data_IF_865578254525
#
_entry.id   IF_865578254525
#
_cell.length_a   1.000
_cell.length_b   1.000
_cell.length_c   1.000
_cell.angle_alpha   90.00
_cell.angle_beta   90.00
_cell.angle_gamma   90.00
#
_symmetry.space_group_name_H-M   'P 1'
#
loop_
_entity.id
_entity.type
_entity.pdbx_description
1 polymer ?
#
# COMPACT_ATOMS: atom_id res chain seq x y z
N UNK A 1 9.79 2.52 10.62
CA UNK A 1 9.11 2.63 9.29
C UNK A 1 9.27 1.23 8.67
N UNK A 2 10.44 0.71 8.54
CA UNK A 2 10.68 -0.43 7.87
C UNK A 2 10.04 -1.80 8.76
N UNK A 3 10.13 -2.13 9.71
CA UNK A 3 9.28 -2.65 10.74
C UNK A 3 7.82 -3.01 10.09
N UNK A 4 7.21 -1.31 10.57
CA UNK A 4 5.61 -1.43 10.16
C UNK A 4 5.76 -1.87 8.57
N UNK A 5 6.34 -1.31 7.81
CA UNK A 5 5.88 -1.72 6.28
C UNK A 5 6.01 -3.47 6.17
N UNK A 6 7.03 -4.06 7.13
CA UNK A 6 6.82 -5.11 6.87
C UNK A 6 5.67 -6.34 7.87
N UNK A 7 4.96 -5.77 8.52
CA UNK A 7 3.22 -5.89 8.90
C UNK A 7 2.65 -6.39 7.50
N UNK A 8 3.05 -5.58 6.62
CA UNK A 8 2.00 -5.64 5.13
C UNK A 8 2.39 -6.66 3.85
N UNK A 9 1.84 -7.26 3.70
CA UNK A 9 1.88 -8.81 2.50
C UNK A 9 1.04 -8.03 1.81
N UNK A 10 1.44 -8.62 0.58
CA UNK A 10 0.60 -8.42 -1.14
C UNK A 10 0.48 -9.47 -1.84
N UNK A 11 -0.25 -10.06 -2.78
CA UNK A 11 -0.47 -10.75 -3.16
C UNK A 11 -0.79 -10.47 -5.17
N UNK A 12 -0.71 -10.41 -5.81
CA UNK A 12 -0.90 -10.46 -7.47
C UNK A 12 -1.76 -11.75 -7.84
N UNK A 13 -2.60 -12.16 -8.34
CA UNK A 13 -3.64 -12.76 -9.25
C UNK A 13 -3.57 -13.19 -10.90
N UNK A 14 -2.59 -13.75 -11.17
CA UNK A 14 -2.18 -13.68 -12.61
C UNK A 14 -3.04 -14.31 -13.71
N UNK A 15 -3.35 -14.17 -15.03
CA UNK A 15 -4.06 -14.61 -15.89
C UNK A 15 -3.14 -15.95 -16.11
N UNK A 16 -3.96 -16.89 -16.87
CA UNK A 16 -5.48 -16.60 -16.63
C UNK A 16 -6.73 -16.69 -16.37
N UNK A 17 -6.54 -17.59 -15.44
CA UNK A 17 -7.55 -18.00 -14.84
C UNK A 17 -7.88 -17.48 -13.43
N UNK A 18 -7.02 -16.39 -12.86
CA UNK A 18 -6.71 -16.25 -11.39
C UNK A 18 -6.24 -16.83 -10.94
N UNK A 19 -6.31 -18.14 -10.76
CA UNK A 19 -5.58 -19.38 -9.74
C UNK A 19 -4.34 -19.32 -9.37
N UNK A 20 -3.43 -18.82 -10.37
CA UNK A 20 -1.93 -18.72 -9.70
C UNK A 20 -1.73 -17.24 -9.37
N UNK A 21 -1.47 -17.77 -7.70
CA UNK A 21 -1.08 -16.50 -6.97
C UNK A 21 0.41 -16.16 -6.61
N UNK A 22 1.04 -14.83 -7.17
CA UNK A 22 2.33 -14.54 -7.16
C UNK A 22 2.57 -13.65 -5.90
N UNK A 23 3.28 -14.20 -4.24
CA UNK A 23 3.68 -13.38 -3.19
C UNK A 23 4.23 -12.33 -4.00
N UNK A 24 4.35 -11.02 -3.46
CA UNK A 24 4.63 -9.54 -3.84
C UNK A 24 6.36 -9.63 -2.87
N UNK A 25 7.33 -9.35 -3.02
CA UNK A 25 8.76 -9.02 -2.10
C UNK A 25 8.49 -7.61 -1.59
N UNK A 26 8.65 -7.03 -0.48
CA UNK A 26 8.42 -5.84 0.11
C UNK A 26 9.98 -5.48 -0.18
N UNK A 27 10.66 -4.00 -0.67
CA UNK A 27 11.71 -3.31 -0.80
C UNK A 27 12.34 -2.99 0.30
N UNK A 28 13.48 -3.57 0.82
CA UNK A 28 13.34 -3.53 1.85
C UNK A 28 13.61 -1.62 2.59
N UNK A 29 14.87 -1.43 1.46
CA UNK A 29 14.72 0.13 1.26
C UNK A 29 13.29 1.19 0.73
N UNK A 30 12.97 1.94 1.37
CA UNK A 30 12.10 2.83 0.60
C UNK A 30 12.52 4.26 -0.34
N UNK A 31 11.81 3.57 -1.30
CA UNK A 31 11.95 4.60 -3.06
C UNK A 31 12.22 6.03 -2.67
N UNK A 32 11.30 6.27 -1.76
CA UNK A 32 11.22 8.28 -0.92
C UNK A 32 11.18 7.94 0.09
N UNK A 33 12.17 8.93 1.39
CA UNK A 33 11.72 9.18 2.50
C UNK A 33 11.36 10.90 2.53
N UNK A 34 10.69 11.66 3.42
CA UNK A 34 10.61 12.85 3.82
C UNK A 34 10.19 12.70 5.34
N UNK A 35 10.60 13.95 5.90
CA UNK A 35 10.48 14.43 7.64
C UNK A 35 9.01 15.10 7.57
N UNK A 36 9.01 16.21 6.56
CA UNK A 36 8.32 17.67 6.91
C UNK A 36 7.55 18.35 5.68
N UNK A 37 7.45 17.49 4.43
CA UNK A 37 6.89 18.30 3.47
C UNK A 37 5.55 18.86 3.10
N UNK A 38 4.82 18.24 3.98
CA UNK A 38 3.37 18.37 4.43
C UNK A 38 3.03 19.19 5.81
N UNK A 39 2.42 20.08 5.83
CA UNK A 39 1.98 20.73 7.29
C UNK A 39 1.76 19.56 8.80
N UNK A 40 0.98 18.42 8.24
CA UNK A 40 0.78 17.56 9.12
C UNK A 40 1.80 16.35 9.56
N UNK A 41 2.61 15.61 8.43
CA UNK A 41 3.76 14.90 8.54
C UNK A 41 4.58 15.68 9.17
N UNK A 42 5.03 14.49 10.16
CA UNK A 42 6.27 14.04 11.03
C UNK A 42 7.60 13.51 10.56
N UNK A 43 7.18 12.32 9.79
CA UNK A 43 7.91 11.52 9.06
C UNK A 43 7.28 10.79 7.78
N UNK A 44 8.03 10.50 6.70
CA UNK A 44 7.05 9.54 5.54
C UNK A 44 8.16 8.79 5.02
N UNK A 45 7.85 7.84 4.32
CA UNK A 45 8.25 7.03 3.72
C UNK A 45 7.59 6.38 2.90
N UNK A 46 7.91 5.85 1.41
CA UNK A 46 7.12 5.42 0.39
C UNK A 46 7.96 3.69 0.13
N UNK A 47 7.25 2.85 0.00
CA UNK A 47 7.80 1.42 -0.25
C UNK A 47 7.05 0.80 -1.57
N UNK A 48 7.18 -0.01 -2.10
CA UNK A 48 7.16 -0.97 -3.51
C UNK A 48 7.39 -2.29 -2.90
N UNK A 49 6.01 -2.70 -3.19
CA UNK A 49 6.18 -4.39 -3.45
C UNK A 49 5.95 -4.76 -5.06
N UNK A 50 7.12 -5.58 -5.39
CA UNK A 50 7.43 -6.02 -6.57
C UNK A 50 7.75 -7.69 -6.69
N UNK A 51 6.98 -7.81 -8.32
CA UNK A 51 7.70 -8.92 -8.64
C UNK A 51 9.23 -9.06 -9.52
N UNK A 52 9.69 -9.26 -8.90
CA UNK A 52 11.08 -9.99 -9.25
C UNK A 52 12.07 -8.18 -8.83
N UNK A 53 11.81 -7.10 -9.94
CA UNK A 53 12.09 -5.69 -9.64
C UNK A 53 11.13 -4.75 -10.55
N UNK A 54 10.06 -5.57 -11.04
CA UNK A 54 8.63 -4.75 -11.12
C UNK A 54 7.80 -4.23 -10.15
N UNK A 55 7.52 -2.55 -9.91
CA UNK A 55 6.57 -2.23 -8.72
C UNK A 55 4.67 -3.19 -9.10
N UNK A 56 4.48 -3.50 -8.70
CA UNK A 56 2.89 -4.21 -8.29
C UNK A 56 2.06 -3.42 -7.50
N UNK A 57 2.54 -2.83 -6.53
CA UNK A 57 1.61 -2.10 -5.31
C UNK A 57 2.67 -0.80 -5.10
N UNK A 58 2.41 -0.06 -4.06
CA UNK A 58 3.08 1.12 -3.15
C UNK A 58 2.43 0.75 -1.89
N UNK A 59 3.33 1.40 -1.24
CA UNK A 59 2.95 1.45 0.32
C UNK A 59 3.30 2.73 1.00
N UNK A 60 2.72 3.87 0.89
CA UNK A 60 3.07 5.01 1.92
C UNK A 60 2.99 4.68 3.17
N UNK A 61 4.09 5.00 4.01
CA UNK A 61 3.74 5.43 5.13
C UNK A 61 4.11 6.59 5.89
N UNK A 62 3.20 6.95 7.17
CA UNK A 62 3.35 8.56 7.35
C UNK A 62 2.74 8.55 8.69
N UNK A 63 4.03 9.00 9.89
CA UNK A 63 3.76 9.86 11.22
C UNK A 63 3.27 10.89 10.66
N UNK A 64 1.50 10.69 11.25
CA UNK A 64 1.33 12.07 11.17
C UNK A 64 0.02 13.18 12.51
N UNK A 65 0.89 14.28 12.88
CA UNK A 65 0.18 14.67 13.82
C UNK A 65 -1.12 14.43 14.14
N UNK A 66 -1.47 14.52 15.51
CA UNK A 66 -2.20 13.76 16.44
C UNK A 66 -3.01 15.33 16.94
N UNK A 67 -4.09 14.92 17.22
CA UNK A 67 -5.28 16.13 17.57
C UNK A 67 -4.99 16.69 18.74
N UNK A 68 -4.12 16.28 19.81
CA UNK A 68 -3.60 17.11 20.96
C UNK A 68 -2.00 17.12 20.51
N UNK A 69 -1.88 17.76 21.47
CA UNK A 69 0.10 18.44 21.53
C UNK A 69 0.73 17.47 21.52
N UNK A 70 1.71 17.00 21.07
CA UNK A 70 2.62 15.93 21.06
C UNK A 70 2.29 14.33 20.83
N UNK A 71 0.94 14.39 20.47
CA UNK A 71 0.28 12.76 19.72
C UNK A 71 0.78 12.94 18.23
N UNK A 72 0.92 11.74 18.32
CA UNK A 72 0.90 11.44 16.57
C UNK A 72 0.14 10.05 16.54
N UNK A 73 0.27 9.60 15.01
CA UNK A 73 -0.81 8.68 13.85
C UNK A 73 0.43 8.11 13.20
N UNK A 74 0.58 6.61 13.21
CA UNK A 74 0.50 6.08 12.10
C UNK A 74 -0.82 6.33 10.70
N UNK A 75 -0.73 6.59 9.78
CA UNK A 75 -1.22 5.90 8.65
C UNK A 75 -0.85 5.79 7.77
N UNK A 76 -1.22 4.95 6.54
CA UNK A 76 -0.79 4.22 5.52
C UNK A 76 -1.33 4.67 4.15
N UNK A 77 -1.03 5.33 3.15
CA UNK A 77 -2.18 4.82 1.40
C UNK A 77 -1.46 3.66 0.77
N UNK A 78 -2.18 2.51 0.52
CA UNK A 78 -2.02 2.19 -0.20
C UNK A 78 -2.21 2.57 -1.74
N UNK A 79 -1.13 2.01 -3.29
CA UNK A 79 -1.75 2.50 -4.23
C UNK A 79 -1.33 1.51 -5.02
N UNK A 80 -2.11 0.83 -6.25
CA UNK A 80 -2.38 0.19 -7.09
C UNK A 80 -1.01 0.84 -8.76
N UNK A 81 -0.09 -0.43 -8.88
CA UNK A 81 0.85 0.08 -9.81
C UNK A 81 0.58 -1.55 -10.98
N UNK A 82 -0.24 -2.38 -10.77
CA UNK A 82 -0.69 -3.40 -11.72
C UNK A 82 -1.72 -3.22 -12.28
N UNK A 83 -2.09 -4.31 -13.50
CA UNK A 83 -3.40 -4.24 -14.55
C UNK A 83 -4.18 -5.49 -13.66
N UNK A 84 -3.47 -6.14 -12.85
CA UNK A 84 -3.74 -8.03 -12.52
C UNK A 84 -4.55 -7.43 -10.94
N UNK A 85 -5.56 -8.26 -10.76
CA UNK A 85 -5.79 -8.30 -9.69
C UNK A 85 -5.10 -8.44 -8.05
N UNK A 86 -4.83 -7.51 -7.26
CA UNK A 86 -4.36 -7.03 -5.90
C UNK A 86 -5.17 -7.30 -4.88
N UNK A 87 -4.17 -7.69 -3.98
CA UNK A 87 -4.77 -7.82 -2.36
C UNK A 87 -3.65 -7.87 -1.33
N UNK A 88 -4.00 -6.96 -0.62
CA UNK A 88 -2.85 -6.39 -0.04
C UNK A 88 -3.58 -6.79 1.96
N UNK A 89 -2.61 -7.34 2.59
CA UNK A 89 -2.67 -7.75 3.73
C UNK A 89 -2.47 -6.32 5.01
N UNK A 90 -2.81 -6.40 6.01
CA UNK A 90 -2.04 -5.64 7.20
C UNK A 90 -2.14 -7.20 8.39
N UNK A 91 -0.68 -7.65 8.89
CA UNK A 91 -0.62 -8.37 9.97
C UNK A 91 -2.10 -9.86 9.67
N UNK A 92 -2.05 -10.09 8.27
CA UNK A 92 -2.34 -11.27 7.91
C UNK A 92 -4.04 -11.05 7.47
N UNK A 93 -4.60 -9.85 7.98
CA UNK A 93 -6.21 -9.68 7.59
C UNK A 93 -5.87 -8.73 5.94
N UNK A 94 -6.93 -9.17 5.52
CA UNK A 94 -7.12 -7.93 4.19
C UNK A 94 -7.74 -6.29 4.49
N UNK A 95 -6.58 -5.51 3.97
CA UNK A 95 -7.01 -4.30 4.45
C UNK A 95 -7.10 -3.73 3.12
N UNK A 96 -6.89 -4.35 1.92
CA UNK A 96 -7.51 -3.64 0.74
C UNK A 96 -7.36 -4.89 -0.60
N UNK A 97 -8.21 -4.81 -1.75
CA UNK A 97 -8.50 -5.65 -2.99
C UNK A 97 -8.30 -4.55 -3.73
N UNK A 98 -8.11 -5.19 -5.25
CA UNK A 98 -8.86 -4.42 -6.25
C UNK A 98 -8.83 -5.35 -7.35
N UNK A 99 -9.92 -5.21 -7.85
CA UNK A 99 -9.66 -6.61 -8.95
C UNK A 99 -9.00 -6.37 -10.36
N UNK A 100 -8.83 -7.25 -11.18
CA UNK A 100 -8.33 -7.92 -12.53
C UNK A 100 -8.79 -6.33 -13.94
N UNK A 101 -7.97 -5.50 -14.15
CA UNK A 101 -8.73 -4.49 -14.99
C UNK A 101 -9.40 -5.38 -16.44
N UNK A 102 -8.24 -6.47 -16.93
CA UNK A 102 -8.35 -6.71 -18.04
C UNK A 102 -10.00 -7.39 -18.39
N UNK A 103 -10.21 -8.00 -17.52
CA UNK A 103 -11.91 -8.68 -16.71
C UNK A 103 -13.21 -7.95 -16.70
N UNK A 104 -12.63 -6.59 -15.73
CA UNK A 104 -13.72 -5.81 -15.46
C UNK A 104 -13.00 -4.12 -15.62
N UNK A 105 -13.07 -4.25 -17.16
CA UNK A 105 -12.73 -2.89 -17.19
C UNK A 105 -13.53 -1.73 -16.67
N UNK A 106 -12.69 -0.47 -16.37
CA UNK A 106 -13.06 0.58 -15.44
C UNK A 106 -13.71 1.43 -16.46
N UNK A 107 -15.31 1.75 -16.16
CA UNK A 107 -15.77 3.10 -16.16
C UNK A 107 -15.01 4.28 -16.73
N UNK A 108 -15.38 5.38 -17.51
CA UNK A 108 -15.08 6.74 -17.40
C UNK A 108 -15.71 7.53 -16.20
N UNK A 109 -16.30 6.87 -15.67
CA UNK A 109 -16.65 7.68 -14.04
C UNK A 109 -15.61 7.01 -12.85
N UNK A 110 -14.97 5.95 -13.31
CA UNK A 110 -14.44 5.37 -11.57
C UNK A 110 -12.97 6.41 -11.84
N UNK A 111 -12.53 6.31 -10.50
CA UNK A 111 -11.47 7.18 -10.15
C UNK A 111 -10.17 6.48 -10.75
N UNK A 112 -9.65 7.45 -11.09
CA UNK A 112 -7.96 7.20 -12.22
C UNK A 112 -7.13 6.39 -11.38
N UNK A 113 -7.67 6.92 -10.18
CA UNK A 113 -6.27 6.17 -9.22
C UNK A 113 -6.95 5.45 -8.27
N UNK A 114 -6.41 4.00 -8.44
CA UNK A 114 -7.28 2.89 -7.11
C UNK A 114 -5.62 3.28 -6.49
N UNK A 115 -6.56 3.67 -5.03
CA UNK A 115 -5.68 4.04 -3.35
C UNK A 115 -6.35 3.53 -2.33
N UNK A 116 -5.92 2.82 -1.25
CA UNK A 116 -6.80 3.04 0.08
C UNK A 116 -6.11 4.07 1.22
N UNK A 117 -7.02 4.61 1.79
CA UNK A 117 -6.44 4.91 2.65
C UNK A 117 -6.31 4.11 4.52
N UNK A 118 -5.47 4.35 4.88
CA UNK A 118 -5.89 3.47 6.40
C UNK A 118 -4.69 4.29 7.64
N UNK A 119 -5.57 3.58 8.49
CA UNK A 119 -4.92 4.06 9.86
C UNK A 119 -3.76 2.72 10.47
N UNK A 120 -2.92 2.66 11.47
CA UNK A 120 -2.08 1.61 11.18
C UNK A 120 -2.39 1.69 13.46
N UNK A 121 -3.40 0.71 12.85
CA UNK A 121 -3.83 0.92 14.34
C UNK A 121 -2.88 -0.20 15.24
N UNK A 122 -2.48 0.29 15.89
CA UNK A 122 -0.95 -0.16 16.63
C UNK A 122 -1.76 -1.05 17.87
N UNK A 123 -1.88 -2.31 17.63
CA UNK A 123 -2.79 -3.07 18.92
C UNK A 123 -1.76 -2.73 19.88
N UNK A 124 -2.10 -2.12 21.05
CA UNK A 124 -1.25 -2.09 22.16
C UNK A 124 -0.39 -3.45 22.70
#
# INVERSE_FOLDING_TARGET
>A
MRDLAGRFSAVVHLPPDETTITELRLMSRPVYRYKQETPDALDGALFSFVEATDPEALLLLEARRGKAKGEFEWRYTLARVTSVRLIVRLDGKECWSVTNFWRSPKSPNDPYVESADGKYAAEK
#
